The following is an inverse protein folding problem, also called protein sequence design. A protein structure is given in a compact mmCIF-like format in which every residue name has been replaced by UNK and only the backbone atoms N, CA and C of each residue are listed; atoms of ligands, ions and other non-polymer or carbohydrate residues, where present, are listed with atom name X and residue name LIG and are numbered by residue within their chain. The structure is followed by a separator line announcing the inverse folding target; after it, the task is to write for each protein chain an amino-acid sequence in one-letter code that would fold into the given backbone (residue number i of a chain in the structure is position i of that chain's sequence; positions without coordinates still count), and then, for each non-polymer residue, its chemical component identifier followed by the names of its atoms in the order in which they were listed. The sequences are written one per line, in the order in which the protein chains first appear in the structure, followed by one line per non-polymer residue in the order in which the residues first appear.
data_IF_750820392812
#
_entry.id   IF_750820392812
#
_cell.length_a   1.000
_cell.length_b   1.000
_cell.length_c   1.000
_cell.angle_alpha   90.00
_cell.angle_beta   90.00
_cell.angle_gamma   90.00
#
_symmetry.space_group_name_H-M   'P 1'
#
loop_
_entity.id
_entity.type
_entity.pdbx_description
1 polymer ?
#
# COMPACT_ATOMS: atom_id res chain seq x y z
N UNK A 1 8.87 3.65 -15.95
CA UNK A 1 8.49 4.48 -16.60
C UNK A 1 8.32 5.57 -16.68
N UNK A 2 8.73 6.62 -15.86
CA UNK A 2 9.13 8.00 -16.31
C UNK A 2 10.69 7.81 -16.88
N UNK A 3 11.44 7.26 -16.72
CA UNK A 3 12.89 7.23 -17.42
C UNK A 3 12.45 6.92 -18.93
N UNK A 4 10.94 6.14 -19.55
CA UNK A 4 10.63 5.31 -20.96
C UNK A 4 10.22 6.58 -21.60
N UNK A 5 9.08 7.29 -20.89
CA UNK A 5 8.42 8.58 -21.29
C UNK A 5 9.37 9.77 -21.41
N UNK A 6 10.72 10.04 -20.48
CA UNK A 6 11.19 10.96 -21.02
C UNK A 6 11.72 10.77 -22.14
N UNK A 7 12.81 9.58 -22.60
CA UNK A 7 13.30 8.50 -23.79
C UNK A 7 12.19 8.54 -24.70
N UNK A 8 11.19 8.37 -24.51
CA UNK A 8 10.42 8.25 -26.02
C UNK A 8 10.03 9.60 -26.05
N UNK A 9 10.04 10.58 -25.52
CA UNK A 9 9.58 11.95 -26.10
C UNK A 9 10.78 12.49 -26.50
N UNK A 10 12.10 12.14 -26.35
CA UNK A 10 13.54 12.01 -27.16
C UNK A 10 13.75 11.60 -28.58
N UNK A 11 12.99 10.33 -28.49
CA UNK A 11 13.63 9.92 -29.51
C UNK A 11 12.08 8.69 -30.03
N UNK A 12 11.06 8.89 -29.36
CA UNK A 12 10.17 7.67 -29.54
C UNK A 12 9.15 8.55 -31.15
N UNK A 13 8.12 7.84 -31.49
CA UNK A 13 7.13 7.98 -32.04
C UNK A 13 5.96 8.75 -32.05
N UNK A 14 4.91 8.97 -32.37
CA UNK A 14 4.32 10.15 -31.52
C UNK A 14 3.23 8.88 -30.86
N UNK A 15 2.71 7.66 -31.01
CA UNK A 15 2.13 7.20 -30.85
C UNK A 15 2.66 6.63 -29.48
N UNK A 16 4.12 6.29 -29.40
CA UNK A 16 5.07 5.43 -27.99
C UNK A 16 5.01 6.89 -27.35
N UNK A 17 4.99 7.93 -27.44
CA UNK A 17 5.15 9.11 -26.29
C UNK A 17 3.62 9.07 -26.05
N UNK A 18 2.63 9.14 -26.82
CA UNK A 18 1.05 8.84 -26.27
C UNK A 18 0.67 7.70 -25.32
N UNK A 19 1.35 6.69 -25.37
CA UNK A 19 1.63 5.52 -24.53
C UNK A 19 2.10 5.65 -23.42
N UNK A 20 3.24 6.01 -23.24
CA UNK A 20 4.40 5.61 -22.13
C UNK A 20 3.84 7.44 -21.69
N UNK A 21 3.32 7.86 -21.90
CA UNK A 21 2.83 9.29 -21.61
C UNK A 21 1.66 9.11 -20.22
N UNK A 22 1.10 8.57 -21.03
CA UNK A 22 -0.68 8.32 -20.36
C UNK A 22 -0.12 6.77 -19.18
N UNK A 23 0.58 6.22 -19.10
CA UNK A 23 0.90 4.97 -18.42
C UNK A 23 1.72 5.78 -17.21
N UNK A 24 2.54 6.55 -17.50
CA UNK A 24 3.56 7.61 -16.71
C UNK A 24 2.63 8.36 -15.55
N UNK A 25 1.76 9.07 -16.34
CA UNK A 25 0.56 10.15 -15.65
C UNK A 25 -0.43 8.63 -14.20
N UNK A 26 -0.77 7.31 -14.91
CA UNK A 26 -1.27 7.20 -14.14
C UNK A 26 -0.78 6.52 -13.15
N UNK A 27 0.82 5.79 -13.24
CA UNK A 27 1.52 5.35 -12.41
C UNK A 27 2.23 6.65 -11.34
N UNK A 28 1.72 7.77 -11.65
CA UNK A 28 2.32 9.13 -10.59
C UNK A 28 1.04 9.45 -9.85
N UNK A 29 0.16 9.26 -10.80
CA UNK A 29 -1.25 9.59 -9.46
C UNK A 29 -1.38 8.65 -8.44
N UNK A 30 -1.12 6.90 -8.86
CA UNK A 30 -1.26 5.72 -7.95
C UNK A 30 0.32 6.08 -6.85
N UNK A 31 1.34 6.57 -7.47
CA UNK A 31 2.62 6.97 -6.37
C UNK A 31 2.53 7.94 -5.43
N UNK A 32 2.05 8.61 -5.84
CA UNK A 32 1.42 9.94 -4.81
C UNK A 32 0.17 9.93 -4.06
N UNK A 33 -0.68 9.06 -4.15
CA UNK A 33 -1.46 8.68 -3.52
C UNK A 33 -0.89 7.92 -1.85
N UNK A 34 0.15 6.97 -2.60
CA UNK A 34 0.72 5.89 -2.27
C UNK A 34 1.60 6.95 -1.02
N UNK A 35 2.26 7.51 -1.66
CA UNK A 35 3.27 8.33 -0.95
C UNK A 35 2.80 9.07 0.31
N UNK A 36 1.88 9.55 0.14
CA UNK A 36 1.04 10.32 1.72
C UNK A 36 -0.33 9.78 2.38
N UNK A 37 -0.47 8.05 2.22
CA UNK A 37 -0.53 7.25 2.79
C UNK A 37 0.01 6.89 3.87
N UNK A 38 0.22 7.78 5.05
CA UNK A 38 0.99 7.36 6.75
C UNK A 38 -0.15 7.21 7.63
N UNK A 39 0.49 5.85 8.30
CA UNK A 39 0.16 5.69 9.66
C UNK A 39 0.93 6.02 10.77
N UNK A 40 0.70 6.91 11.36
CA UNK A 40 1.35 7.42 12.54
C UNK A 40 0.73 6.91 13.70
N UNK A 41 1.89 6.16 14.35
CA UNK A 41 1.24 5.74 15.84
C UNK A 41 1.68 6.62 16.57
N UNK A 42 0.16 7.12 17.55
CA UNK A 42 1.40 8.07 18.71
C UNK A 42 0.97 7.92 19.86
N UNK A 43 1.45 8.60 21.21
CA UNK A 43 1.32 7.85 22.34
C UNK A 43 -0.41 8.41 22.79
N UNK A 44 -1.01 8.94 21.55
CA UNK A 44 -2.20 9.71 22.51
C UNK A 44 -3.60 8.96 21.28
N UNK A 45 -2.88 8.54 19.98
CA UNK A 45 -3.59 7.83 19.46
C UNK A 45 -3.22 7.27 17.95
N UNK A 46 -4.32 7.17 17.39
CA UNK A 46 -3.64 6.89 15.96
C UNK A 46 -4.07 7.86 14.92
N UNK A 47 -3.14 8.16 13.94
CA UNK A 47 -3.44 9.07 13.40
C UNK A 47 -3.11 8.25 11.77
N UNK A 48 -4.06 8.51 10.82
CA UNK A 48 -4.31 7.90 9.37
C UNK A 48 -4.37 8.77 8.53
N UNK A 49 -3.25 9.22 7.69
CA UNK A 49 -2.94 10.22 6.47
C UNK A 49 -3.35 9.43 5.60
N UNK A 50 -4.03 10.30 4.35
CA UNK A 50 -4.53 9.54 3.25
C UNK A 50 -4.09 11.00 2.37
N UNK A 51 -4.02 11.15 1.02
CA UNK A 51 -3.64 12.47 0.25
C UNK A 51 -4.29 13.36 0.18
N UNK A 52 -5.63 13.32 0.99
CA UNK A 52 -6.84 14.81 1.12
C UNK A 52 -7.26 14.41 2.63
N UNK A 53 -6.29 13.73 3.48
CA UNK A 53 -7.51 13.94 4.56
C UNK A 53 -6.44 13.02 6.14
N UNK A 54 -6.73 13.59 6.82
CA UNK A 54 -5.95 13.37 8.08
C UNK A 54 -7.28 13.14 8.90
N UNK A 55 -7.15 11.79 9.69
CA UNK A 55 -7.82 11.47 10.90
C UNK A 55 -7.29 11.11 11.96
N UNK A 56 -7.66 11.75 13.20
CA UNK A 56 -7.25 11.48 14.45
C UNK A 56 -8.38 10.59 15.18
N UNK A 57 -7.61 9.46 15.93
CA UNK A 57 -8.48 8.59 16.64
C UNK A 57 -7.65 8.68 17.63
N UNK A 58 -8.73 8.66 18.78
CA UNK A 58 -7.72 8.56 20.38
C UNK A 58 -8.04 6.98 20.47
N UNK A 59 -6.86 6.64 21.41
CA UNK A 59 -7.49 4.83 21.87
C UNK A 59 -8.80 4.93 21.99
N UNK A 60 -9.44 5.23 23.33
CA UNK A 60 -10.32 5.63 23.75
C UNK A 60 -11.69 5.52 22.68
N UNK A 61 -11.58 6.14 21.25
CA UNK A 61 -12.28 5.89 20.44
C UNK A 61 -12.44 4.56 19.32
N UNK A 62 -11.50 4.06 19.55
CA UNK A 62 -11.23 2.63 18.99
C UNK A 62 -12.13 1.66 20.20
N UNK A 63 -13.09 1.08 19.37
CA UNK A 63 -13.79 -0.22 20.39
C UNK A 63 -13.49 -1.50 19.88
N UNK A 64 -13.01 -1.95 18.55
CA UNK A 64 -12.95 -3.04 17.81
C UNK A 64 -11.62 -3.32 17.46
N UNK A 65 -11.28 -4.07 16.81
CA UNK A 65 -10.12 -5.07 15.68
C UNK A 65 -10.29 -6.04 15.43
N UNK A 66 -10.82 -6.55 14.39
CA UNK A 66 -10.69 -7.65 14.23
C UNK A 66 -10.19 -8.36 12.14
N UNK A 67 -10.28 -9.51 11.92
CA UNK A 67 -9.91 -8.82 10.26
C UNK A 67 -10.75 -10.26 9.95
N UNK A 68 -11.16 -10.28 8.56
CA UNK A 68 -11.42 -11.11 7.51
C UNK A 68 -9.95 -11.73 6.80
N UNK A 69 -10.08 -13.48 6.50
CA UNK A 69 -9.24 -13.64 5.45
C UNK A 69 -10.13 -14.46 4.36
N UNK A 70 -9.41 -13.58 3.38
CA UNK A 70 -10.02 -14.23 2.20
C UNK A 70 -8.22 -14.99 0.96
N UNK A 71 -8.76 -16.02 0.96
CA UNK A 71 -7.90 -16.53 0.67
C UNK A 71 -6.05 -16.50 0.96
N UNK A 72 -5.20 -15.20 -0.11
CA UNK A 72 -4.22 -14.76 0.69
C UNK A 72 -4.28 -13.25 0.72
N UNK A 73 -5.41 -12.66 0.69
CA UNK A 73 -5.83 -11.55 1.36
C UNK A 73 -6.03 -11.34 2.86
N UNK A 74 -5.47 -10.50 3.73
CA UNK A 74 -6.29 -10.45 4.56
C UNK A 74 -6.59 -8.97 5.09
N UNK A 75 -7.70 -8.88 5.46
CA UNK A 75 -8.56 -7.55 5.79
C UNK A 75 -8.58 -6.68 6.86
N UNK A 76 -8.57 -5.82 7.63
CA UNK A 76 -8.13 -5.97 9.24
C UNK A 76 -9.49 -4.12 9.45
N UNK A 77 -9.92 -5.21 10.24
CA UNK A 77 -11.47 -3.75 10.51
C UNK A 77 -11.17 -3.28 12.07
N UNK A 78 -10.67 -1.96 11.26
CA UNK A 78 -10.86 -1.23 13.19
C UNK A 78 -12.10 -0.48 13.12
N UNK A 79 -12.54 -0.87 14.22
CA UNK A 79 -14.23 -0.26 14.51
C UNK A 79 -13.81 0.92 15.40
N UNK A 80 -14.41 2.02 15.31
CA UNK A 80 -14.44 3.36 16.22
C UNK A 80 -16.01 3.82 16.75
N UNK A 81 -16.10 4.80 17.40
CA UNK A 81 -17.02 5.29 17.92
C UNK A 81 -17.42 5.95 16.58
N UNK A 82 -17.12 7.05 15.93
CA UNK A 82 -17.67 7.58 14.70
C UNK A 82 -17.29 6.60 13.11
N UNK A 83 -17.16 5.22 13.17
CA UNK A 83 -17.88 4.56 11.66
C UNK A 83 -16.21 3.41 12.17
N UNK A 84 -15.76 3.13 10.84
CA UNK A 84 -14.81 2.04 10.74
C UNK A 84 -13.74 2.39 9.43
N UNK A 85 -12.73 1.97 9.73
CA UNK A 85 -11.62 1.85 9.32
C UNK A 85 -10.88 0.73 8.42
N UNK A 86 -10.78 0.19 7.07
CA UNK A 86 -10.59 -0.80 7.01
C UNK A 86 -8.60 -0.79 6.02
N UNK A 87 -8.05 -2.01 6.76
CA UNK A 87 -6.73 -1.83 5.70
C UNK A 87 -6.44 -3.35 5.33
N UNK A 88 -5.57 -3.77 4.52
CA UNK A 88 -5.27 -4.83 4.66
C UNK A 88 -3.69 -5.55 4.15
N UNK A 89 -3.39 -6.61 4.12
CA UNK A 89 -1.94 -7.24 4.47
C UNK A 89 -1.14 -6.63 3.09
N UNK A 90 -1.46 -5.66 2.54
CA UNK A 90 -1.30 -4.57 0.91
C UNK A 90 -0.18 -3.21 1.51
N UNK A 91 -0.77 -3.18 2.98
CA UNK A 91 -0.20 -2.29 3.22
C UNK A 91 1.37 -2.68 4.24
N UNK A 92 2.08 -1.50 3.72
CA UNK A 92 3.52 -1.70 4.29
C UNK A 92 3.58 -1.44 5.89
N UNK A 93 4.54 -2.72 6.08
CA UNK A 93 4.85 -3.07 7.80
C UNK A 93 3.15 -3.09 8.66
N UNK A 94 2.31 -4.22 7.59
CA UNK A 94 0.82 -4.27 8.35
C UNK A 94 1.13 -4.86 9.62
N UNK A 95 2.30 -5.81 9.54
CA UNK A 95 2.51 -6.79 10.97
C UNK A 95 2.84 -6.08 12.12
N UNK A 96 3.68 -4.80 11.76
CA UNK A 96 3.82 -4.07 13.11
C UNK A 96 3.33 -3.09 13.08
N UNK A 97 2.25 -2.53 12.51
CA UNK A 97 1.34 -1.96 13.01
C UNK A 97 -0.01 -2.71 14.07
N UNK A 98 -0.02 -4.21 13.11
CA UNK A 98 -1.02 -4.89 14.11
C UNK A 98 -1.07 -5.59 15.43
N UNK A 99 0.66 -5.63 15.33
CA UNK A 99 1.56 -5.78 16.94
C UNK A 99 0.91 -4.77 17.51
N UNK A 100 1.33 -3.56 17.05
CA UNK A 100 1.51 -2.31 18.24
C UNK A 100 -0.25 -2.09 17.95
N UNK A 101 -1.01 -2.02 17.40
CA UNK A 101 -2.67 -1.84 17.69
C UNK A 101 -3.30 -2.52 18.47
N UNK A 102 -2.77 -4.12 18.52
CA UNK A 102 -3.03 -5.16 19.40
C UNK A 102 -2.59 -5.39 20.81
N UNK A 103 -1.11 -4.48 20.89
CA UNK A 103 -0.88 -4.36 22.56
C UNK A 103 -1.39 -2.85 22.54
N UNK A 104 -1.67 -1.90 22.25
CA UNK A 104 -2.54 -0.91 22.82
C UNK A 104 -3.84 -0.95 23.15
N UNK A 105 -4.78 -1.92 22.15
CA UNK A 105 -6.08 -1.55 22.89
C UNK A 105 -5.85 -3.53 23.63
N UNK A 106 -7.04 -3.06 24.75
CA UNK A 106 -7.64 -4.12 25.13
C UNK A 106 -7.21 -5.63 24.36
N UNK A 107 -7.03 -6.59 25.27
CA UNK A 107 -6.92 -8.12 25.03
C UNK A 107 -8.58 -8.30 24.62
N UNK A 108 -9.50 -7.83 24.98
CA UNK A 108 -11.26 -8.03 24.55
C UNK A 108 -11.91 -7.24 23.18
N UNK A 109 -10.69 -6.61 22.99
CA UNK A 109 -11.27 -5.58 21.93
C UNK A 109 -10.21 -5.95 20.38
N UNK A 110 -9.45 -7.32 20.58
CA UNK A 110 -8.49 -7.69 19.75
C UNK A 110 -9.56 -8.98 19.41
N UNK A 111 -9.84 -9.53 18.29
CA UNK A 111 -10.09 -10.73 17.56
C UNK A 111 -8.91 -11.72 17.64
N UNK A 112 -9.38 -13.33 18.22
CA UNK A 112 -8.48 -13.73 18.23
C UNK A 112 -8.04 -14.48 16.78
N UNK A 113 -8.48 -14.14 15.89
CA UNK A 113 -8.45 -13.96 14.46
C UNK A 113 -7.57 -13.10 14.17
N UNK A 114 -7.39 -12.03 14.99
CA UNK A 114 -6.06 -10.87 14.56
C UNK A 114 -4.88 -11.32 15.41
N UNK A 115 -5.32 -11.95 16.60
CA UNK A 115 -3.81 -12.74 17.41
C UNK A 115 -3.47 -13.81 16.20
N UNK A 116 -3.98 -14.82 15.98
CA UNK A 116 -3.49 -15.73 15.26
C UNK A 116 -3.00 -15.52 14.19
N UNK A 117 -3.34 -14.08 13.00
CA UNK A 117 -2.76 -13.92 12.05
C UNK A 117 -1.60 -13.02 12.61
N UNK A 118 -1.01 -12.40 13.26
CA UNK A 118 -0.19 -11.81 14.11
C UNK A 118 1.30 -12.85 14.28
N UNK A 119 0.96 -14.02 14.66
CA UNK A 119 1.45 -15.28 15.20
C UNK A 119 2.82 -15.78 13.54
N UNK A 120 1.35 -15.55 12.61
CA UNK A 120 1.35 -16.29 11.14
C UNK A 120 1.56 -15.64 10.21
N UNK A 121 1.77 -14.33 10.03
CA UNK A 121 1.66 -13.60 9.02
C UNK A 121 1.05 -14.28 7.38
N UNK A 122 0.47 -13.50 6.51
CA UNK A 122 0.19 -13.97 5.40
C UNK A 122 0.56 -12.97 4.55
N UNK A 123 1.78 -12.99 3.89
CA UNK A 123 2.53 -12.01 3.22
C UNK A 123 2.64 -12.42 1.39
N UNK A 124 2.43 -11.49 0.73
CA UNK A 124 2.27 -11.62 -0.75
C UNK A 124 3.27 -11.75 -1.58
N UNK A 125 4.73 -12.67 -1.22
CA UNK A 125 5.87 -12.66 -1.70
C UNK A 125 5.20 -12.32 -3.53
N UNK A 126 4.34 -13.17 -3.97
CA UNK A 126 3.80 -13.02 -5.22
C UNK A 126 4.08 -11.96 -5.73
N UNK A 127 3.43 -10.61 -5.61
CA UNK A 127 3.37 -9.20 -5.58
C UNK A 127 4.87 -8.80 -5.78
N UNK A 128 5.88 -9.33 -5.02
CA UNK A 128 7.19 -8.74 -4.74
C UNK A 128 7.88 -9.28 -6.39
N UNK A 129 7.93 -10.60 -6.46
CA UNK A 129 8.25 -11.38 -7.61
C UNK A 129 7.44 -11.04 -8.83
N UNK A 130 6.56 -10.26 -8.87
CA UNK A 130 5.89 -9.68 -10.09
C UNK A 130 6.47 -8.28 -10.72
N UNK A 131 6.19 -7.51 -8.89
CA UNK A 131 7.29 -6.51 -9.42
C UNK A 131 8.76 -6.38 -10.27
N UNK A 132 9.10 -7.54 -10.18
CA UNK A 132 10.85 -7.84 -10.64
C UNK A 132 10.47 -8.08 -11.67
N UNK A 133 9.54 -8.51 -12.01
CA UNK A 133 9.42 -8.97 -13.47
C UNK A 133 9.20 -7.68 -14.36
N UNK A 134 8.24 -6.94 -13.85
CA UNK A 134 7.89 -5.83 -14.69
C UNK A 134 8.83 -4.82 -14.73
N UNK A 135 10.09 -4.71 -13.39
CA UNK A 135 11.15 -4.13 -13.52
C UNK A 135 12.30 -4.52 -14.59
N UNK A 136 12.56 -5.90 -14.62
CA UNK A 136 12.88 -6.24 -15.90
C UNK A 136 12.56 -6.11 -17.43
N UNK A 137 11.19 -6.12 -17.42
CA UNK A 137 10.62 -5.73 -18.63
C UNK A 137 11.13 -4.31 -19.18
N UNK A 138 10.61 -3.35 -18.15
CA UNK A 138 11.06 -2.17 -18.16
C UNK A 138 12.66 -1.32 -18.78
N UNK A 139 13.15 -2.06 -18.00
CA UNK A 139 14.80 -2.22 -18.40
C UNK A 139 14.98 -2.85 -19.50
N UNK A 140 14.59 -3.75 -20.04
CA UNK A 140 14.99 -4.78 -21.38
C UNK A 140 14.18 -3.57 -22.58
N UNK A 141 12.92 -2.59 -22.34
CA UNK A 141 12.38 -1.45 -23.39
C UNK A 141 13.39 -0.14 -23.36
N UNK A 142 13.99 -0.36 -21.86
CA UNK A 142 14.83 0.97 -22.29
C UNK A 142 16.25 0.86 -23.30
N UNK A 143 16.52 -0.54 -22.61
CA UNK A 143 18.12 -0.96 -23.51
C UNK A 143 17.57 -1.22 -24.79
N UNK A 144 16.44 -2.17 -25.43
CA UNK A 144 16.79 -2.16 -27.02
C UNK A 144 16.40 -0.37 -27.84
N UNK A 145 15.96 0.54 -26.58
CA UNK A 145 15.64 1.70 -27.41
C UNK A 145 16.61 2.10 -27.35
N UNK A 146 17.70 2.51 -26.48
CA UNK A 146 19.24 3.04 -26.74
C UNK A 146 20.20 2.18 -27.72
N UNK A 147 19.97 0.85 -27.52
CA UNK A 147 20.59 -0.21 -28.70
C UNK A 147 20.40 0.65 -30.20
N UNK A 148 19.07 0.81 -30.62
CA UNK A 148 18.32 1.02 -31.83
C UNK A 148 18.21 2.47 -31.90
N UNK A 149 18.92 3.22 -31.01
CA UNK A 149 19.24 5.11 -31.26
C UNK A 149 20.53 5.13 -31.59
#
# INVERSE_FOLDING_TARGET
LFALFVTGMAMGELWERILTGVLFIIALVVAVEVSEREFRTSENGLQIRKFFRTKNFAWAEITHLGTVLLRNKAYFLLTTSKGFYIFSNLLQDHTLLLKFLAEKLDGEKVEAEVKSYIEAPRERTSLIVLTWVSLVILVALLLTRWLAA
#
